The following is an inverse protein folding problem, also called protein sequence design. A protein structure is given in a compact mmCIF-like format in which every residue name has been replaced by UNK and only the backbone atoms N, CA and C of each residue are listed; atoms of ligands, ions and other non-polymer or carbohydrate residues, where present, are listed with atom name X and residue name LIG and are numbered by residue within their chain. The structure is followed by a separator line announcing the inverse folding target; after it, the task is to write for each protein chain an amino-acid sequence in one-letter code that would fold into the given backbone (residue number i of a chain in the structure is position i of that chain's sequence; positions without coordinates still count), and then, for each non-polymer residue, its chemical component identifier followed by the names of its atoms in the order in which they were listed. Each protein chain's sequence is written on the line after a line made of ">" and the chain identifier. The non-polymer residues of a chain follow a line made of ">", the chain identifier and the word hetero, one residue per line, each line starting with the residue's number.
data_IF_085138877023
#
_entry.id   IF_085138877023
#
_cell.length_a   1.000
_cell.length_b   1.000
_cell.length_c   1.000
_cell.angle_alpha   90.00
_cell.angle_beta   90.00
_cell.angle_gamma   90.00
#
_symmetry.space_group_name_H-M   'P 1'
#
loop_
_entity.id
_entity.type
_entity.pdbx_description
1 polymer ?
#
# COMPACT_ATOMS: atom_id res chain seq x y z
N UNK A 1 2.40 80.78 37.05
CA UNK A 1 1.17 79.75 37.11
C UNK A 1 1.09 79.21 35.46
N UNK A 2 1.01 79.77 34.78
CA UNK A 2 1.05 79.85 33.27
C UNK A 2 2.05 78.69 32.80
N UNK A 3 3.36 79.31 33.27
CA UNK A 3 4.48 78.07 32.57
C UNK A 3 4.81 76.85 33.07
N UNK A 4 4.17 76.82 34.27
CA UNK A 4 3.73 74.93 34.98
C UNK A 4 2.76 74.15 34.34
N UNK A 5 2.09 75.01 34.31
CA UNK A 5 0.95 74.22 33.18
C UNK A 5 1.36 73.68 32.03
N UNK A 6 2.04 74.54 30.92
CA UNK A 6 2.82 74.21 30.02
C UNK A 6 3.77 73.52 29.88
N UNK A 7 4.33 73.48 30.93
CA UNK A 7 5.83 72.71 30.75
C UNK A 7 5.13 71.41 31.25
N UNK A 8 4.28 71.15 32.08
CA UNK A 8 3.40 69.49 32.60
C UNK A 8 2.50 69.03 31.47
N UNK A 9 2.41 69.80 30.47
CA UNK A 9 1.98 69.77 28.92
C UNK A 9 2.76 69.29 28.27
N UNK A 10 4.02 70.13 28.18
CA UNK A 10 4.81 69.50 27.02
C UNK A 10 5.57 68.01 27.48
N UNK A 11 5.67 67.55 28.87
CA UNK A 11 6.08 66.60 29.63
C UNK A 11 5.19 65.51 29.17
N UNK A 12 4.41 65.74 29.10
CA UNK A 12 3.10 64.63 29.48
C UNK A 12 3.03 64.35 28.06
N UNK A 13 2.80 65.47 26.64
CA UNK A 13 2.93 65.35 25.19
C UNK A 13 4.68 64.19 24.79
N UNK A 14 5.19 64.63 25.49
CA UNK A 14 6.55 64.29 25.12
C UNK A 14 6.65 62.47 25.59
N UNK A 15 5.97 62.33 27.03
CA UNK A 15 5.93 60.85 27.21
C UNK A 15 4.59 60.29 26.27
N UNK A 16 3.68 60.64 25.86
CA UNK A 16 2.55 60.05 24.88
C UNK A 16 3.10 59.82 23.62
N UNK A 17 3.96 60.60 22.93
CA UNK A 17 4.64 60.46 22.24
C UNK A 17 5.79 59.20 21.89
N UNK A 18 6.70 58.86 23.19
CA UNK A 18 7.54 58.20 23.81
C UNK A 18 6.65 56.66 23.34
N UNK A 19 5.40 57.01 24.23
CA UNK A 19 4.80 55.78 23.94
C UNK A 19 4.42 55.13 22.95
N UNK A 20 3.48 55.90 21.72
CA UNK A 20 3.23 55.72 20.64
C UNK A 20 4.20 55.39 19.63
N UNK A 21 5.38 55.80 19.77
CA UNK A 21 7.06 55.24 18.86
C UNK A 21 7.18 53.98 19.51
N UNK A 22 7.46 53.38 20.99
CA UNK A 22 7.35 52.49 21.28
C UNK A 22 5.95 51.37 20.79
N UNK A 23 5.02 51.99 20.89
CA UNK A 23 3.58 51.13 20.71
C UNK A 23 4.15 50.56 18.82
N UNK A 24 4.34 51.83 18.18
CA UNK A 24 4.74 51.52 16.51
C UNK A 24 5.55 50.33 16.46
N UNK A 25 6.66 50.45 16.91
CA UNK A 25 7.19 49.60 17.09
C UNK A 25 7.43 48.11 17.33
N UNK A 26 6.65 48.18 18.57
CA UNK A 26 5.62 46.74 18.90
C UNK A 26 4.70 46.11 17.20
N UNK A 27 4.16 46.71 17.08
CA UNK A 27 3.10 46.84 16.29
C UNK A 27 3.92 45.79 14.78
N UNK A 28 4.83 47.02 14.28
CA UNK A 28 5.74 46.27 12.96
C UNK A 28 6.48 44.85 13.76
N UNK A 29 7.06 44.83 14.99
CA UNK A 29 7.62 43.63 15.18
C UNK A 29 6.93 42.24 15.10
N UNK A 30 5.71 42.47 16.00
CA UNK A 30 4.81 41.63 15.65
C UNK A 30 4.00 41.13 14.40
N UNK A 31 3.63 42.52 13.31
CA UNK A 31 3.26 42.18 12.34
C UNK A 31 4.50 40.98 11.54
N UNK A 32 5.24 41.74 11.71
CA UNK A 32 6.44 41.12 10.88
C UNK A 32 6.57 39.68 11.09
N UNK A 33 6.44 39.23 12.80
CA UNK A 33 6.61 37.75 13.11
C UNK A 33 5.03 37.19 12.86
N UNK A 34 4.07 38.09 12.95
CA UNK A 34 3.01 36.82 11.73
C UNK A 34 2.94 36.82 10.82
N UNK A 35 3.70 37.20 10.02
CA UNK A 35 3.65 37.20 8.45
C UNK A 35 5.04 35.89 8.68
N UNK A 36 5.69 35.92 8.93
CA UNK A 36 6.76 34.46 9.29
C UNK A 36 5.68 33.29 9.40
N UNK A 37 5.24 33.54 10.70
CA UNK A 37 4.68 32.39 11.54
C UNK A 37 3.31 31.97 10.15
N UNK A 38 2.95 33.24 9.34
CA UNK A 38 1.76 32.51 8.42
C UNK A 38 2.38 32.01 7.17
N UNK A 39 3.44 32.76 6.75
CA UNK A 39 4.09 31.89 5.73
C UNK A 39 5.03 30.28 6.02
N UNK A 40 5.24 30.12 7.32
CA UNK A 40 5.97 28.92 8.06
C UNK A 40 4.38 27.91 8.15
N UNK A 41 3.20 28.58 8.31
CA UNK A 41 2.02 27.36 8.56
C UNK A 41 1.53 27.17 7.52
N UNK A 42 1.77 28.19 6.24
CA UNK A 42 1.12 27.96 4.33
C UNK A 42 2.54 26.54 4.12
N UNK A 43 3.91 27.10 4.69
CA UNK A 43 4.99 26.04 4.09
C UNK A 43 4.36 24.21 4.75
N UNK A 44 3.92 24.49 6.14
CA UNK A 44 3.47 22.80 6.47
C UNK A 44 2.63 22.39 6.34
N UNK A 45 1.40 23.24 5.90
CA UNK A 45 0.16 23.01 5.70
C UNK A 45 0.58 22.15 3.94
N UNK A 46 1.38 23.16 3.09
CA UNK A 46 1.64 22.41 1.85
C UNK A 46 2.42 20.92 1.99
N UNK A 47 3.33 21.30 2.59
CA UNK A 47 4.19 19.86 2.91
C UNK A 47 3.25 18.69 3.53
N UNK A 48 2.10 18.83 4.07
CA UNK A 48 1.52 18.13 5.18
C UNK A 48 0.11 17.63 3.52
N UNK A 49 -0.34 18.17 2.74
CA UNK A 49 -0.84 17.65 1.83
C UNK A 49 0.16 17.39 0.98
N UNK A 50 1.07 17.23 0.77
CA UNK A 50 1.90 16.61 -0.27
C UNK A 50 2.10 15.06 0.27
N UNK A 51 2.70 15.40 1.38
CA UNK A 51 2.57 13.65 2.19
C UNK A 51 1.32 13.35 2.28
N UNK A 52 0.32 13.64 2.47
CA UNK A 52 -0.92 12.61 2.38
C UNK A 52 -1.42 12.17 0.99
N UNK A 53 -0.98 13.32 -0.15
CA UNK A 53 -1.13 12.62 -1.97
C UNK A 53 -0.33 11.56 -1.62
N UNK A 54 1.16 11.46 -1.43
CA UNK A 54 2.40 10.67 -1.39
C UNK A 54 1.24 9.48 -1.09
N UNK A 55 1.22 9.23 0.10
CA UNK A 55 1.14 8.31 1.38
C UNK A 55 -0.58 8.03 0.29
N UNK A 56 -1.30 8.52 -0.25
CA UNK A 56 -2.63 7.63 -0.83
C UNK A 56 -2.27 7.25 -1.84
N UNK A 57 -1.10 7.74 -2.86
CA UNK A 57 -0.55 7.10 -4.12
C UNK A 57 0.05 5.79 -4.02
N UNK A 58 0.99 5.72 -2.75
CA UNK A 58 1.46 4.36 -2.31
C UNK A 58 0.67 3.95 -2.03
N UNK A 59 -0.72 3.82 -0.82
CA UNK A 59 -1.79 2.73 -0.61
C UNK A 59 -2.17 2.41 -2.16
N UNK A 60 -2.46 3.44 -3.13
CA UNK A 60 -3.60 3.06 -3.98
C UNK A 60 -2.49 1.86 -5.08
N UNK A 61 -1.16 2.50 -5.17
CA UNK A 61 -0.41 1.35 -6.27
C UNK A 61 -0.22 0.05 -5.34
N UNK A 62 0.37 0.07 -4.28
CA UNK A 62 -0.16 -1.11 -3.22
C UNK A 62 -1.02 -2.10 -3.21
N UNK A 63 -2.27 -1.82 -3.26
CA UNK A 63 -3.62 -1.91 -3.54
C UNK A 63 -3.89 -2.80 -5.27
N UNK A 64 -3.10 -1.87 -6.28
CA UNK A 64 -3.32 -2.66 -7.21
C UNK A 64 -2.08 -3.40 -7.53
N UNK A 65 -1.06 -3.51 -7.03
CA UNK A 65 0.33 -4.84 -7.06
C UNK A 65 -0.35 -5.95 -6.77
N UNK A 66 -1.08 -5.19 -5.07
CA UNK A 66 -1.77 -6.32 -4.29
C UNK A 66 -2.75 -7.52 -5.38
N UNK A 67 -3.61 -6.85 -6.06
CA UNK A 67 -4.57 -7.47 -7.32
C UNK A 67 -4.15 -8.21 -8.04
N UNK A 68 -2.53 -7.71 -8.53
CA UNK A 68 -2.08 -8.28 -9.74
C UNK A 68 -1.82 -9.70 -9.46
N UNK A 69 -0.88 -9.99 -7.56
CA UNK A 69 -0.44 -10.57 -7.60
C UNK A 69 -1.25 -11.95 -6.54
N UNK A 70 -2.92 -11.42 -6.72
CA UNK A 70 -3.73 -12.23 -5.92
C UNK A 70 -4.48 -12.73 -7.88
N UNK A 71 -4.55 -11.94 -8.58
CA UNK A 71 -4.93 -12.74 -9.66
C UNK A 71 -3.51 -13.83 -10.86
N UNK A 72 -2.56 -13.17 -10.39
CA UNK A 72 -1.92 -14.15 -11.01
C UNK A 72 -1.36 -15.55 -10.52
N UNK A 73 -1.69 -15.44 -8.78
CA UNK A 73 -1.94 -16.67 -7.73
C UNK A 73 -2.89 -17.67 -8.54
N UNK A 74 -3.92 -16.68 -8.54
CA UNK A 74 -5.48 -17.50 -9.03
C UNK A 74 -5.01 -17.98 -9.96
N UNK A 75 -4.74 -17.84 -11.17
CA UNK A 75 -4.29 -17.95 -12.23
C UNK A 75 -3.29 -19.55 -12.61
N UNK A 76 -2.15 -19.10 -11.53
CA UNK A 76 -1.36 -20.12 -11.83
C UNK A 76 -1.45 -21.64 -10.56
N UNK A 77 -3.11 -20.97 -9.53
CA UNK A 77 -3.66 -22.61 -9.39
C UNK A 77 -4.45 -22.75 -10.10
N UNK A 78 -5.28 -21.92 -10.91
CA UNK A 78 -6.21 -22.85 -11.59
C UNK A 78 -4.67 -24.12 -12.70
N UNK A 79 -4.35 -23.54 -13.05
CA UNK A 79 -3.47 -23.99 -14.01
C UNK A 79 -2.76 -25.84 -13.22
N UNK A 80 -1.73 -25.16 -12.13
CA UNK A 80 -1.52 -26.53 -11.54
C UNK A 80 -2.58 -27.54 -10.95
N UNK A 81 -4.16 -27.16 -11.06
CA UNK A 81 -5.03 -27.75 -10.34
C UNK A 81 -5.53 -29.12 -12.03
N UNK A 82 -5.41 -28.17 -13.10
CA UNK A 82 -5.64 -28.51 -14.13
C UNK A 82 -4.53 -29.77 -14.65
N UNK A 83 -3.00 -29.45 -14.33
CA UNK A 83 -1.70 -30.03 -14.47
C UNK A 83 -2.24 -31.66 -13.76
N UNK A 84 -2.45 -30.82 -12.38
CA UNK A 84 -2.64 -32.34 -11.50
C UNK A 84 -3.43 -33.55 -11.88
N UNK A 85 -4.70 -32.58 -12.31
CA UNK A 85 -6.35 -33.69 -12.65
C UNK A 85 -5.43 -34.24 -13.82
N UNK A 86 -5.05 -33.98 -15.15
CA UNK A 86 -4.51 -34.07 -15.56
C UNK A 86 -3.28 -35.95 -15.79
N UNK A 87 -2.35 -35.69 -14.97
CA UNK A 87 -1.82 -36.02 -14.14
C UNK A 87 -1.96 -37.44 -13.83
N UNK A 88 -2.80 -37.26 -12.70
CA UNK A 88 -3.77 -38.32 -11.91
C UNK A 88 -4.69 -39.49 -13.37
N UNK A 89 -5.65 -38.43 -14.03
CA UNK A 89 -6.35 -38.67 -15.07
C UNK A 89 -5.12 -40.35 -16.26
N UNK A 90 -3.70 -39.41 -16.55
CA UNK A 90 -2.87 -40.77 -17.21
C UNK A 90 -2.20 -41.59 -16.51
N UNK A 91 -2.18 -40.97 -14.73
CA UNK A 91 -1.57 -42.44 -14.11
C UNK A 91 -2.99 -43.78 -14.31
N UNK A 92 -4.37 -43.25 -13.96
CA UNK A 92 -4.53 -43.80 -14.14
C UNK A 92 -5.17 -44.91 -15.35
N UNK A 93 -5.20 -44.16 -16.12
CA UNK A 93 -5.22 -45.12 -17.65
C UNK A 93 -4.07 -45.79 -18.01
N UNK A 94 -3.00 -45.67 -17.50
CA UNK A 94 -1.58 -46.46 -17.06
C UNK A 94 -1.60 -47.71 -16.71
N UNK A 95 -2.40 -47.30 -15.00
CA UNK A 95 -2.86 -48.61 -14.19
C UNK A 95 -3.82 -49.56 -14.80
N UNK A 96 -5.05 -48.73 -15.70
CA UNK A 96 -5.71 -49.54 -16.02
C UNK A 96 -5.41 -50.63 -17.18
N UNK A 97 -4.38 -49.90 -17.77
CA UNK A 97 -3.65 -50.77 -19.12
C UNK A 97 -2.63 -51.94 -18.44
N UNK A 98 -2.40 -51.63 -17.53
CA UNK A 98 -1.50 -52.67 -16.86
C UNK A 98 -2.26 -53.92 -16.43
N UNK A 99 -3.24 -53.30 -15.65
CA UNK A 99 -4.20 -54.48 -15.23
C UNK A 99 -5.08 -55.41 -15.96
N UNK A 100 -5.12 -54.19 -17.69
CA UNK A 100 -5.58 -55.39 -18.45
C UNK A 100 -4.98 -55.90 -19.24
N UNK A 101 -3.44 -55.90 -19.49
CA UNK A 101 -2.78 -57.01 -19.89
C UNK A 101 -1.83 -57.87 -18.95
N UNK A 102 -2.28 -57.54 -17.28
CA UNK A 102 -2.03 -58.50 -16.84
C UNK A 102 -3.20 -59.38 -16.66
N UNK A 103 -4.70 -59.09 -16.85
CA UNK A 103 -5.52 -60.15 -16.83
C UNK A 103 -5.56 -61.11 -18.52
N UNK A 104 -5.17 -60.29 -18.98
CA UNK A 104 -4.45 -61.02 -20.50
C UNK A 104 -3.82 -62.11 -20.66
N UNK A 105 -2.67 -61.69 -20.23
CA UNK A 105 -1.77 -62.75 -19.76
C UNK A 105 -1.79 -63.70 -18.95
N UNK A 106 -2.72 -63.47 -17.90
CA UNK A 106 -3.46 -64.62 -17.10
C UNK A 106 -4.05 -65.64 -17.90
N UNK A 107 -4.92 -65.16 -18.75
CA UNK A 107 -5.94 -65.90 -19.38
C UNK A 107 -4.94 -66.97 -20.32
N UNK A 108 -4.48 -66.41 -20.98
CA UNK A 108 -3.35 -67.10 -21.79
C UNK A 108 -2.60 -68.29 -21.18
N UNK A 109 -2.19 -67.99 -20.06
CA UNK A 109 -1.14 -68.92 -19.10
C UNK A 109 -2.20 -69.56 -19.12
N UNK A 110 -3.56 -69.68 -18.18
CA UNK A 110 -4.34 -70.42 -18.03
C UNK A 110 -4.96 -71.25 -19.29
N UNK A 111 -5.14 -71.04 -20.33
CA UNK A 111 -5.76 -71.68 -21.64
C UNK A 111 -4.57 -72.51 -21.87
N UNK A 112 -3.02 -71.91 -21.93
CA UNK A 112 -2.02 -72.88 -22.38
C UNK A 112 -1.85 -73.88 -21.29
N UNK A 113 -1.98 -73.55 -19.83
CA UNK A 113 -2.25 -74.72 -18.78
C UNK A 113 -3.09 -75.78 -19.19
N UNK A 114 -4.48 -75.70 -19.41
CA UNK A 114 -5.62 -76.35 -19.83
C UNK A 114 -4.90 -77.05 -20.91
N UNK A 115 -4.68 -76.96 -22.21
CA UNK A 115 -4.16 -77.46 -23.40
C UNK A 115 -3.40 -78.18 -23.00
N UNK A 116 -2.21 -78.29 -22.38
CA UNK A 116 -1.23 -78.84 -21.62
C UNK A 116 -1.62 -80.19 -20.88
N UNK A 117 -2.82 -79.75 -20.07
CA UNK A 117 -3.27 -81.24 -19.29
C UNK A 117 -4.22 -81.76 -19.94
N UNK A 118 -4.74 -81.30 -21.19
CA UNK A 118 -5.63 -81.98 -21.82
C UNK A 118 -4.74 -82.88 -23.25
N UNK A 119 -3.50 -82.54 -23.22
CA UNK A 119 -2.75 -83.64 -24.03
C UNK A 119 -2.12 -84.90 -23.54
N UNK A 120 -1.99 -84.59 -22.57
CA UNK A 120 -1.52 -85.57 -21.30
C UNK A 120 -2.81 -85.90 -20.40
#
# INVERSE_FOLDING_TARGET
>A
MFGRKAKELEEQLAQSEQEVAILAKKVETLSAALEEFKAKESAISGALTNAQRAADKVVADAEKERGFILDDAEEERRTAKKEAEEIIADANREADAIIVKAKEKARALAMQAEAFMTEY
#
